data_IF_767388197345
#
_entry.id   IF_767388197345
#
_cell.length_a   1.000
_cell.length_b   1.000
_cell.length_c   1.000
_cell.angle_alpha   90.00
_cell.angle_beta   90.00
_cell.angle_gamma   90.00
#
_symmetry.space_group_name_H-M   'P 1'
#
loop_
_entity.id
_entity.type
_entity.pdbx_description
1 polymer ?
#
# COMPACT_ATOMS: atom_id res chain seq x y z
N UNK A 1 20.16 10.92 8.20
CA UNK A 1 19.13 10.01 9.31
C UNK A 1 18.16 10.46 8.09
N UNK A 2 17.06 9.82 7.36
CA UNK A 2 15.92 10.06 6.99
C UNK A 2 14.88 9.34 7.56
N UNK A 3 14.27 9.93 8.91
CA UNK A 3 13.25 9.72 9.09
C UNK A 3 12.19 9.71 8.81
N UNK A 4 11.61 10.51 8.53
CA UNK A 4 10.56 10.90 8.29
C UNK A 4 10.47 11.49 6.67
N UNK A 5 11.02 11.57 6.01
CA UNK A 5 10.98 11.95 4.66
C UNK A 5 10.64 11.08 3.44
N UNK A 6 10.57 9.40 4.01
CA UNK A 6 10.33 8.45 3.50
C UNK A 6 8.99 7.81 3.35
N UNK A 7 7.94 8.52 4.82
CA UNK A 7 6.22 8.56 4.35
C UNK A 7 5.64 9.95 3.91
N UNK A 8 6.83 10.99 3.68
CA UNK A 8 6.38 12.13 2.67
C UNK A 8 6.40 11.68 1.23
N UNK A 9 7.53 11.24 0.47
CA UNK A 9 8.00 10.55 -0.59
C UNK A 9 8.65 9.43 -0.77
N UNK A 10 7.42 7.79 -0.96
CA UNK A 10 8.28 7.20 -1.46
C UNK A 10 9.26 6.80 -2.45
N UNK A 11 9.23 7.71 -3.04
CA UNK A 11 10.11 7.93 -4.26
C UNK A 11 11.24 8.71 -4.22
N UNK A 12 11.67 8.70 -2.67
CA UNK A 12 13.05 9.64 -2.25
C UNK A 12 14.20 9.22 -2.47
N UNK A 13 14.32 8.08 -2.56
CA UNK A 13 15.73 7.06 -3.32
C UNK A 13 15.45 6.22 -4.44
N UNK A 14 14.51 6.45 -5.41
CA UNK A 14 14.49 6.66 -7.25
C UNK A 14 15.02 7.51 -7.58
N UNK A 15 16.12 7.41 -7.63
CA UNK A 15 17.27 8.45 -8.54
C UNK A 15 16.78 9.15 -9.65
N UNK A 16 15.81 8.21 -10.79
CA UNK A 16 15.20 8.45 -12.03
C UNK A 16 14.35 9.18 -11.76
N UNK A 17 13.27 9.03 -10.93
CA UNK A 17 11.85 9.57 -10.43
C UNK A 17 11.69 10.98 -9.89
N UNK A 18 11.71 11.89 -10.43
CA UNK A 18 11.26 13.24 -9.56
C UNK A 18 10.49 12.98 -8.25
N UNK A 19 10.65 13.65 -7.03
CA UNK A 19 10.02 13.57 -6.40
C UNK A 19 8.49 14.05 -6.24
N UNK A 20 7.76 12.94 -5.90
CA UNK A 20 6.22 12.54 -6.29
C UNK A 20 5.57 11.80 -7.22
N UNK A 21 6.59 11.39 -8.30
CA UNK A 21 5.85 10.44 -9.54
C UNK A 21 5.32 9.32 -9.39
N UNK A 22 5.34 8.45 -8.23
CA UNK A 22 4.78 7.20 -8.01
C UNK A 22 3.09 6.90 -8.64
N UNK A 23 2.76 6.49 -9.78
CA UNK A 23 1.19 6.31 -9.86
C UNK A 23 0.51 5.78 -8.93
N UNK A 24 -0.82 5.88 -8.58
CA UNK A 24 -1.94 5.27 -8.24
C UNK A 24 -1.82 3.86 -8.49
N UNK A 25 -1.85 3.02 -9.20
CA UNK A 25 -1.42 1.86 -9.34
C UNK A 25 -0.02 1.47 -8.79
N UNK A 26 1.28 1.96 -8.95
CA UNK A 26 2.67 1.64 -7.79
C UNK A 26 2.18 1.66 -6.56
N UNK A 27 2.00 2.66 -5.73
CA UNK A 27 1.11 2.91 -4.49
C UNK A 27 0.37 2.16 -4.17
N UNK A 28 -0.92 1.45 -4.80
CA UNK A 28 -1.66 0.33 -4.87
C UNK A 28 -0.65 -0.77 -5.18
N UNK A 29 0.29 -1.46 -6.03
CA UNK A 29 1.52 -2.55 -5.85
C UNK A 29 2.54 -2.21 -4.60
N UNK A 30 2.67 -1.10 -3.92
CA UNK A 30 3.17 -1.13 -2.15
C UNK A 30 2.49 -1.74 -1.51
N UNK A 31 1.02 -1.44 -1.69
CA UNK A 31 0.08 -1.81 -0.41
C UNK A 31 0.48 -3.01 -0.61
N UNK A 32 0.28 -4.10 -1.59
CA UNK A 32 0.37 -5.27 -1.93
C UNK A 32 1.86 -6.16 -1.29
N UNK A 33 2.68 -5.51 -1.85
CA UNK A 33 3.94 -6.09 -1.76
C UNK A 33 4.31 -5.71 0.13
N UNK A 34 3.57 -4.92 0.90
CA UNK A 34 4.00 -4.93 1.95
C UNK A 34 3.25 -6.14 2.93
N UNK A 35 1.64 -6.69 2.50
CA UNK A 35 1.42 -7.25 2.45
C UNK A 35 2.11 -9.01 2.49
N UNK A 36 2.24 -8.94 1.44
CA UNK A 36 3.38 -10.11 1.06
C UNK A 36 4.46 -10.37 2.13
N UNK A 37 5.31 -9.32 2.24
CA UNK A 37 6.60 -9.11 3.29
C UNK A 37 6.10 -9.44 4.63
N UNK A 38 4.91 -9.23 4.86
CA UNK A 38 4.48 -9.39 6.20
C UNK A 38 4.06 -11.18 6.42
N UNK A 39 3.22 -11.20 5.45
CA UNK A 39 3.05 -12.42 5.73
C UNK A 39 4.53 -13.77 5.44
N UNK A 40 5.56 -12.98 4.30
CA UNK A 40 6.49 -14.11 4.43
C UNK A 40 7.19 -14.06 5.80
N UNK A 41 7.19 -12.76 6.54
CA UNK A 41 8.16 -12.27 7.78
C UNK A 41 7.51 -13.05 8.90
N UNK A 42 6.19 -12.69 8.96
CA UNK A 42 5.16 -12.76 10.32
C UNK A 42 5.07 -14.19 10.03
N UNK A 43 3.58 -14.50 8.83
CA UNK A 43 2.75 -15.20 8.83
C UNK A 43 1.42 -14.63 9.62
N UNK A 44 1.14 -15.89 10.64
CA UNK A 44 0.15 -15.99 11.56
C UNK A 44 0.21 -15.46 12.60
N UNK A 45 1.85 -15.39 13.20
CA UNK A 45 2.28 -14.97 14.77
C UNK A 45 2.45 -13.38 15.00
N UNK A 46 1.54 -12.48 14.06
CA UNK A 46 1.57 -11.48 14.72
C UNK A 46 0.00 -10.55 14.27
N UNK A 47 -0.18 -9.86 14.63
CA UNK A 47 -1.25 -9.63 14.40
C UNK A 47 -1.45 -8.51 12.83
N UNK A 48 -2.18 -8.93 12.01
CA UNK A 48 -2.88 -8.04 10.46
C UNK A 48 -3.11 -6.74 10.36
N UNK A 49 -3.27 -6.41 11.68
CA UNK A 49 -4.66 -5.21 12.10
C UNK A 49 -3.52 -3.92 12.42
N UNK A 50 -2.19 -4.28 12.69
CA UNK A 50 -0.48 -3.85 12.99
C UNK A 50 -0.04 -3.15 11.40
N UNK A 51 -0.64 -3.45 10.58
CA UNK A 51 0.28 -3.51 9.17
C UNK A 51 -1.06 -2.19 8.33
N UNK A 52 -2.33 -2.27 8.40
CA UNK A 52 -2.87 -1.27 8.61
C UNK A 52 -2.56 0.12 8.48
N UNK A 53 -2.43 0.71 9.49
CA UNK A 53 -1.95 1.56 9.82
C UNK A 53 -0.95 2.39 8.94
N UNK A 54 -0.17 1.39 8.31
CA UNK A 54 0.97 2.42 7.60
C UNK A 54 0.44 2.57 5.79
N UNK A 55 -1.08 1.81 5.72
CA UNK A 55 -1.40 2.30 4.50
C UNK A 55 -2.01 3.51 3.99
N UNK A 56 -1.98 4.59 4.87
CA UNK A 56 -2.07 6.10 4.83
C UNK A 56 -0.93 6.44 4.15
N UNK A 57 -0.08 6.04 4.08
CA UNK A 57 1.56 6.36 3.52
C UNK A 57 1.45 6.03 2.19
N UNK A 58 0.97 4.82 1.57
CA UNK A 58 0.55 4.18 0.23
C UNK A 58 -0.47 5.54 -0.90
N UNK A 59 -1.55 4.94 0.35
CA UNK A 59 -2.74 5.46 -0.40
C UNK A 59 -3.28 6.65 0.13
N UNK A 60 -2.66 8.23 -0.46
CA UNK A 60 -3.03 9.09 -0.38
C UNK A 60 -2.28 10.25 -1.79
N UNK A 61 -3.14 10.86 -2.14
CA UNK A 61 -3.12 12.28 -3.17
C UNK A 61 -2.78 11.52 -4.35
N UNK A 62 -4.63 10.46 -4.59
CA UNK A 62 -4.79 10.50 -5.57
C UNK A 62 -6.76 10.12 -5.93
N UNK A 63 -7.15 9.98 -6.68
CA UNK A 63 -8.55 9.75 -6.81
C UNK A 63 -9.40 8.42 -6.11
N UNK A 64 -10.06 8.45 -5.57
CA UNK A 64 -10.91 6.75 -4.86
C UNK A 64 -9.25 6.38 -4.16
N UNK A 65 -8.61 7.21 -3.39
CA UNK A 65 -7.45 6.64 -2.69
C UNK A 65 -8.32 6.52 -1.31
N UNK A 66 -8.96 7.13 -0.76
CA UNK A 66 -9.83 7.46 0.53
C UNK A 66 -10.78 6.20 0.41
N UNK A 67 -11.44 5.81 -0.86
CA UNK A 67 -12.66 4.85 -0.75
C UNK A 67 -11.81 3.25 -0.46
N UNK A 68 -10.75 3.29 -1.50
CA UNK A 68 -9.42 2.19 -1.38
C UNK A 68 -9.08 1.44 0.09
N UNK A 69 -8.59 3.07 0.60
CA UNK A 69 -8.45 2.85 1.99
C UNK A 69 -9.53 2.81 2.83
N UNK A 70 -10.33 2.72 3.13
CA UNK A 70 -11.74 2.91 4.05
C UNK A 70 -12.22 1.45 3.64
N UNK A 71 -12.10 0.74 2.20
CA UNK A 71 -12.58 -0.47 2.21
C UNK A 71 -10.79 -1.55 2.73
N UNK A 72 -9.64 -1.46 2.60
CA UNK A 72 -8.84 -2.45 3.15
C UNK A 72 -9.22 -2.18 4.92
N UNK A 73 -9.34 -1.18 5.28
CA UNK A 73 -9.00 -1.56 7.00
C UNK A 73 -10.10 -2.33 7.24
N UNK A 74 -11.66 -2.60 6.79
CA UNK A 74 -12.81 -3.24 7.41
C UNK A 74 -12.36 -5.02 6.67
N UNK A 75 -10.81 -5.13 6.27
CA UNK A 75 -10.98 -6.02 5.61
C UNK A 75 -9.94 -7.11 7.14
N UNK A 76 -10.86 -8.12 7.62
CA UNK A 76 -10.04 -8.89 8.80
C UNK A 76 -8.97 -9.96 8.55
N UNK A 77 -8.62 -10.37 6.78
CA UNK A 77 -8.02 -11.31 6.66
C UNK A 77 -6.87 -11.15 5.40
N UNK A 78 -5.56 -11.33 5.56
CA UNK A 78 -4.66 -10.91 3.95
C UNK A 78 -5.05 -11.18 3.12
N UNK A 79 -5.75 -12.46 2.74
CA UNK A 79 -6.50 -13.24 1.30
C UNK A 79 -7.15 -12.23 1.16
N UNK A 80 -8.33 -12.00 1.59
CA UNK A 80 -9.12 -11.05 1.09
C UNK A 80 -8.21 -9.46 0.43
N UNK A 81 -7.86 -9.12 1.38
CA UNK A 81 -6.95 -7.86 1.47
C UNK A 81 -6.12 -7.68 -0.06
N UNK A 82 -5.54 -8.93 -0.28
CA UNK A 82 -5.12 -9.15 -1.26
C UNK A 82 -6.16 -9.35 -2.75
N UNK A 83 -7.02 -9.85 -2.58
CA UNK A 83 -8.16 -9.85 -3.86
C UNK A 83 -8.53 -8.32 -4.12
N UNK A 84 -8.81 -8.22 -2.77
CA UNK A 84 -9.79 -6.41 -3.32
C UNK A 84 -8.18 -5.82 -3.86
N UNK A 85 -6.96 -5.63 -3.54
CA UNK A 85 -5.90 -4.82 -4.15
C UNK A 85 -6.18 -5.67 -5.79
N UNK A 86 -5.95 -6.68 -5.79
CA UNK A 86 -5.90 -7.51 -7.25
C UNK A 86 -6.68 -6.74 -8.27
N UNK A 87 -8.27 -6.41 -7.78
CA UNK A 87 -9.40 -6.52 -8.62
C UNK A 87 -9.16 -5.01 -8.53
N UNK A 88 -8.49 -4.05 -7.97
CA UNK A 88 -8.38 -2.84 -8.08
C UNK A 88 -7.51 -2.46 -9.34
N UNK A 89 -6.43 -3.38 -9.29
CA UNK A 89 -5.54 -3.36 -9.93
C UNK A 89 -5.69 -3.28 -11.62
N UNK A 90 -6.84 -4.45 -11.91
CA UNK A 90 -7.28 -4.83 -12.71
C UNK A 90 -8.43 -3.87 -12.86
N UNK A 91 -8.89 -3.06 -13.07
CA UNK A 91 -10.01 -2.46 -12.90
C UNK A 91 -9.20 -0.91 -13.34
N UNK A 92 -8.14 -0.90 -12.86
CA UNK A 92 -7.42 0.61 -13.20
C UNK A 92 -6.33 -0.09 -14.70
N UNK A 93 -6.17 -1.15 -15.30
CA UNK A 93 -5.95 -0.87 -16.55
C UNK A 93 -7.11 -1.28 -17.60
N UNK A 94 -7.97 -0.86 -17.14
CA UNK A 94 -8.85 -0.60 -18.63
C UNK A 94 -8.94 1.10 -18.90
#
# INVERSE_FOLDING_TARGET
MIGRGIFEDIGLFNKDNGSNSATPLERIGLVRQHINLFLETWGTRKNFEMIKKYFKIYLKDFDGAAVLRNKLLRVKTPDEMLRIIEKYEENGQS
#
